data_IF_444720474572
#
_entry.id   IF_444720474572
#
_cell.length_a   1.000
_cell.length_b   1.000
_cell.length_c   1.000
_cell.angle_alpha   90.00
_cell.angle_beta   90.00
_cell.angle_gamma   90.00
#
_symmetry.space_group_name_H-M   'P 1'
#
loop_
_entity.id
_entity.type
_entity.pdbx_description
1 polymer ?
#
# COMPACT_ATOMS: atom_id res chain seq x y z
N UNK A 1 -21.52 5.10 -18.47
CA UNK A 1 -19.96 5.64 -18.17
C UNK A 1 -20.04 6.94 -17.20
N UNK A 2 -20.57 7.47 -17.03
CA UNK A 2 -21.06 8.91 -15.75
C UNK A 2 -21.16 8.31 -14.59
N UNK A 3 -21.86 7.21 -14.19
CA UNK A 3 -22.48 6.37 -12.98
C UNK A 3 -21.02 5.78 -12.40
N UNK A 4 -20.67 5.17 -13.71
CA UNK A 4 -18.84 4.23 -13.37
C UNK A 4 -17.93 5.20 -12.70
N UNK A 5 -17.99 6.27 -13.40
CA UNK A 5 -16.73 7.32 -13.32
C UNK A 5 -17.19 7.96 -11.66
N UNK A 6 -18.36 8.50 -11.03
CA UNK A 6 -19.08 8.95 -9.75
C UNK A 6 -18.46 7.83 -9.09
N UNK A 7 -18.93 6.54 -9.15
CA UNK A 7 -18.85 5.65 -8.23
C UNK A 7 -17.34 5.05 -7.08
N UNK A 8 -16.52 5.37 -8.80
CA UNK A 8 -14.89 5.07 -8.52
C UNK A 8 -14.29 6.75 -7.89
N UNK A 9 -15.14 7.84 -7.92
CA UNK A 9 -14.41 8.87 -7.96
C UNK A 9 -14.73 9.37 -6.70
N UNK A 10 -15.92 8.36 -5.80
CA UNK A 10 -16.74 8.52 -4.45
C UNK A 10 -15.89 8.07 -3.47
N UNK A 11 -15.60 6.56 -3.99
CA UNK A 11 -14.60 5.56 -3.15
C UNK A 11 -13.16 6.85 -3.36
N UNK A 12 -12.62 7.22 -3.90
CA UNK A 12 -11.26 7.54 -3.82
C UNK A 12 -11.65 8.94 -2.94
N UNK A 13 -12.53 9.72 -2.77
CA UNK A 13 -12.97 10.42 -1.87
C UNK A 13 -13.30 10.25 -0.73
N UNK A 14 -14.13 9.25 -0.41
CA UNK A 14 -14.04 8.36 0.96
C UNK A 14 -12.35 7.88 1.55
N UNK A 15 -11.66 7.75 0.95
CA UNK A 15 -10.56 7.17 1.06
C UNK A 15 -10.03 8.61 1.67
N UNK A 16 -9.89 9.48 1.11
CA UNK A 16 -9.31 10.72 1.41
C UNK A 16 -9.82 11.68 2.63
N UNK A 17 -10.97 11.68 2.60
CA UNK A 17 -12.02 11.99 3.81
C UNK A 17 -11.37 10.98 5.11
N UNK A 18 -11.25 9.79 5.19
CA UNK A 18 -10.92 8.89 6.09
C UNK A 18 -9.44 9.49 6.43
N UNK A 19 -8.27 9.61 5.36
CA UNK A 19 -7.05 10.09 5.91
C UNK A 19 -7.07 10.95 6.88
N UNK A 20 -7.91 12.38 6.22
CA UNK A 20 -8.40 13.58 6.81
C UNK A 20 -8.85 13.62 8.31
N UNK A 21 -9.64 12.62 8.93
CA UNK A 21 -10.04 11.93 9.81
C UNK A 21 -8.98 11.50 11.11
N UNK A 22 -8.37 10.54 10.30
CA UNK A 22 -7.14 9.96 10.97
C UNK A 22 -5.81 10.80 11.20
N UNK A 23 -5.44 12.13 10.26
CA UNK A 23 -4.56 13.09 10.69
C UNK A 23 -5.58 13.86 12.20
N UNK A 24 -6.68 14.24 11.74
CA UNK A 24 -7.40 15.24 12.98
C UNK A 24 -7.14 13.95 14.29
N UNK A 25 -7.30 12.79 14.36
CA UNK A 25 -7.83 11.98 15.95
C UNK A 25 -6.38 11.86 16.00
N UNK A 26 -5.18 11.53 15.64
CA UNK A 26 -3.84 11.16 15.48
C UNK A 26 -3.37 12.59 16.05
N UNK A 27 -3.60 14.06 15.70
CA UNK A 27 -3.12 15.19 15.79
C UNK A 27 -3.85 15.23 17.59
N UNK A 28 -5.10 15.21 17.66
CA UNK A 28 -5.30 15.36 19.01
C UNK A 28 -4.85 14.43 20.07
N UNK A 29 -4.35 13.00 19.53
CA UNK A 29 -4.19 12.21 20.44
C UNK A 29 -2.40 12.47 20.55
N UNK A 30 -2.00 13.44 19.84
CA UNK A 30 -0.79 13.77 20.06
C UNK A 30 -0.57 14.83 20.85
N UNK A 31 -1.30 15.68 20.33
CA UNK A 31 -1.56 17.22 21.91
C UNK A 31 -1.87 16.43 23.28
N UNK A 32 -2.49 15.62 23.20
CA UNK A 32 -2.73 15.08 25.33
C UNK A 32 -1.48 14.49 24.99
N UNK A 33 -0.93 13.19 24.56
CA UNK A 33 0.50 12.51 24.98
C UNK A 33 1.47 13.52 25.55
N UNK A 34 1.87 14.50 24.35
CA UNK A 34 3.12 15.21 24.14
C UNK A 34 2.94 16.66 23.79
N UNK A 35 1.75 17.24 23.82
CA UNK A 35 1.61 18.78 23.53
C UNK A 35 2.19 19.17 22.29
N UNK A 36 2.41 20.10 21.85
CA UNK A 36 2.62 21.26 20.68
C UNK A 36 4.33 20.75 19.90
N UNK A 37 5.36 19.82 20.88
CA UNK A 37 6.47 19.52 20.49
C UNK A 37 6.01 17.89 20.12
N UNK A 38 5.09 17.01 20.42
CA UNK A 38 4.88 15.76 19.59
C UNK A 38 4.36 16.30 18.45
N UNK A 39 2.99 17.16 18.43
CA UNK A 39 3.11 17.53 16.54
C UNK A 39 3.35 17.63 16.08
N UNK A 40 4.44 19.00 16.07
CA UNK A 40 5.48 19.30 15.42
C UNK A 40 6.60 18.27 15.05
N UNK A 41 7.05 17.29 15.85
CA UNK A 41 7.61 16.01 15.47
C UNK A 41 7.17 15.27 14.76
N UNK A 42 5.87 14.80 14.81
CA UNK A 42 4.96 14.11 13.50
C UNK A 42 5.03 14.57 12.37
N UNK A 43 5.21 16.45 12.21
CA UNK A 43 5.09 16.52 10.89
C UNK A 43 6.45 16.69 10.14
N UNK A 44 7.41 16.19 10.93
CA UNK A 44 9.09 15.85 10.25
C UNK A 44 8.94 14.31 10.19
N UNK A 45 8.12 13.56 10.74
CA UNK A 45 8.38 12.16 10.69
C UNK A 45 7.55 11.65 9.53
N UNK A 46 6.06 12.64 9.44
CA UNK A 46 5.26 11.98 8.07
C UNK A 46 5.92 13.14 6.62
N UNK A 47 6.70 13.76 6.80
CA UNK A 47 7.85 14.02 5.46
C UNK A 47 8.89 13.17 5.27
N UNK A 48 9.54 12.75 6.16
CA UNK A 48 10.08 11.84 6.07
C UNK A 48 9.51 10.78 5.32
N UNK A 49 8.20 10.35 5.93
CA UNK A 49 7.63 9.03 5.72
C UNK A 49 6.91 9.39 4.11
N UNK A 50 6.33 10.41 3.49
CA UNK A 50 6.32 10.87 2.13
C UNK A 50 7.42 10.85 1.54
N UNK A 51 8.17 11.21 1.50
CA UNK A 51 9.58 11.24 0.92
C UNK A 51 9.94 9.74 0.50
N UNK A 52 9.85 8.71 1.62
CA UNK A 52 10.22 7.60 1.43
C UNK A 52 9.20 6.53 0.33
N UNK A 53 8.39 6.81 0.42
CA UNK A 53 6.74 6.28 -0.24
C UNK A 53 7.29 6.89 -1.89
N UNK A 54 7.55 8.21 -1.65
CA UNK A 54 7.08 8.75 -3.07
C UNK A 54 7.58 7.95 -4.23
N UNK A 55 9.02 7.55 -4.33
CA UNK A 55 9.40 6.82 -5.34
C UNK A 55 8.67 5.33 -5.80
N UNK A 56 8.27 4.38 -4.62
CA UNK A 56 7.28 3.56 -4.34
C UNK A 56 6.06 3.68 -5.20
N UNK A 57 5.55 4.81 -4.75
CA UNK A 57 4.05 4.82 -6.10
C UNK A 57 4.21 5.81 -7.44
N UNK A 58 6.00 6.10 -7.47
CA UNK A 58 6.03 6.15 -9.03
C UNK A 58 6.40 4.88 -9.89
N UNK A 59 7.08 3.80 -9.29
CA UNK A 59 7.00 2.55 -10.05
C UNK A 59 5.69 1.81 -9.71
N UNK A 60 4.61 2.14 -8.92
CA UNK A 60 3.16 1.87 -8.75
C UNK A 60 2.34 2.27 -10.16
N UNK A 61 2.54 3.81 -10.16
CA UNK A 61 2.08 4.54 -11.43
C UNK A 61 2.89 4.42 -12.63
N UNK A 62 3.89 3.76 -12.75
CA UNK A 62 4.69 3.36 -13.86
C UNK A 62 4.45 2.28 -14.51
N UNK A 63 3.83 1.64 -13.34
CA UNK A 63 3.78 -0.08 -13.55
C UNK A 63 2.12 -0.02 -14.34
N UNK A 64 1.04 0.75 -14.09
CA UNK A 64 0.14 0.59 -13.89
C UNK A 64 -0.56 0.37 -15.56
N UNK A 65 0.02 1.50 -16.45
CA UNK A 65 -0.37 1.25 -17.61
C UNK A 65 -0.04 -0.29 -18.41
N UNK A 66 0.86 -0.77 -18.07
CA UNK A 66 1.44 -1.99 -18.23
C UNK A 66 0.40 -3.03 -17.90
N UNK A 67 0.13 -3.27 -16.18
CA UNK A 67 -0.34 -4.03 -15.80
C UNK A 67 -2.27 -3.48 -15.99
N UNK A 68 -2.55 -2.79 -16.81
CA UNK A 68 -4.17 -2.42 -17.02
C UNK A 68 -4.54 -3.00 -18.68
N UNK A 69 -2.98 -2.83 -19.50
CA UNK A 69 -3.19 -3.55 -20.88
C UNK A 69 -3.66 -4.45 -20.53
N UNK A 70 -2.97 -5.08 -20.57
CA UNK A 70 -1.77 -6.64 -20.45
C UNK A 70 -3.42 -7.23 -19.43
N UNK A 71 -4.18 -7.07 -18.71
CA UNK A 71 -5.30 -7.57 -18.31
C UNK A 71 -6.75 -7.53 -18.87
N UNK A 72 -6.25 -6.14 -19.04
CA UNK A 72 -7.71 -6.03 -20.59
C UNK A 72 -8.01 -6.81 -21.87
N UNK A 73 -6.19 -7.28 -22.17
CA UNK A 73 -6.08 -8.02 -23.49
C UNK A 73 -6.04 -9.28 -22.96
N UNK A 74 -6.47 -9.60 -21.79
CA UNK A 74 -6.39 -11.46 -21.00
C UNK A 74 -5.02 -11.90 -21.27
N UNK A 75 -4.17 -10.94 -21.18
CA UNK A 75 -2.58 -11.86 -21.34
C UNK A 75 -2.20 -12.12 -19.43
N UNK A 76 -2.89 -12.84 -19.07
CA UNK A 76 -2.35 -12.90 -17.45
C UNK A 76 -1.00 -13.51 -17.03
N UNK A 77 -0.39 -14.29 -18.09
CA UNK A 77 0.95 -14.14 -17.37
C UNK A 77 2.12 -12.94 -17.55
N UNK A 78 2.08 -12.07 -18.66
CA UNK A 78 2.58 -10.81 -18.53
C UNK A 78 1.72 -10.27 -17.59
N UNK A 79 0.64 -9.86 -16.90
CA UNK A 79 0.26 -9.50 -15.61
C UNK A 79 1.05 -9.82 -14.85
N UNK A 80 1.38 -10.83 -14.57
CA UNK A 80 1.93 -11.46 -13.01
C UNK A 80 3.45 -11.19 -13.58
N UNK A 81 4.31 -11.50 -14.47
CA UNK A 81 5.24 -10.77 -14.78
C UNK A 81 5.72 -9.33 -14.25
N UNK A 82 4.45 -8.36 -14.91
CA UNK A 82 4.79 -7.22 -14.42
C UNK A 82 4.83 -6.69 -13.12
N UNK A 83 3.66 -7.34 -12.39
CA UNK A 83 3.32 -6.95 -11.10
C UNK A 83 4.48 -7.66 -10.11
N UNK A 84 5.37 -8.73 -10.01
CA UNK A 84 6.45 -9.04 -9.62
C UNK A 84 7.84 -8.50 -10.04
N UNK A 85 7.78 -8.07 -11.39
CA UNK A 85 9.03 -7.05 -11.25
C UNK A 85 8.89 -6.11 -10.78
N UNK A 86 7.34 -5.05 -10.79
CA UNK A 86 7.51 -3.96 -10.32
C UNK A 86 7.41 -4.27 -8.20
N UNK A 87 7.76 -5.36 -7.79
CA UNK A 87 7.17 -5.48 -6.15
C UNK A 87 8.50 -5.49 -6.01
N UNK A 88 9.52 -6.36 -6.87
CA UNK A 88 11.06 -6.65 -7.07
C UNK A 88 11.55 -4.79 -6.36
N UNK A 89 11.13 -4.44 -7.70
CA UNK A 89 11.75 -2.87 -7.73
C UNK A 89 11.47 -1.97 -6.43
N UNK A 90 10.06 -2.22 -6.42
CA UNK A 90 9.58 -1.23 -5.15
C UNK A 90 9.97 -1.83 -3.66
N UNK A 91 10.52 -3.41 -3.68
CA UNK A 91 10.99 -3.84 -2.37
C UNK A 91 12.53 -3.43 -2.43
N UNK A 92 13.12 -3.35 -3.27
CA UNK A 92 14.66 -3.11 -3.48
C UNK A 92 14.98 -1.51 -3.14
N UNK A 93 13.94 -0.50 -3.65
CA UNK A 93 13.46 0.99 -3.22
C UNK A 93 13.44 0.79 -1.80
N UNK A 94 12.48 0.08 -1.02
CA UNK A 94 12.09 0.21 0.52
C UNK A 94 12.84 0.28 1.00
N UNK A 95 13.78 -1.00 0.86
CA UNK A 95 14.44 -1.43 1.65
C UNK A 95 15.66 -0.99 2.21
N UNK A 96 16.06 -0.26 0.51
CA UNK A 96 17.50 0.44 0.63
C UNK A 96 16.85 2.20 1.48
N UNK A 97 15.86 2.84 1.11
CA UNK A 97 15.68 4.03 1.97
C UNK A 97 15.38 3.59 3.05
N UNK A 98 15.05 2.22 3.79
CA UNK A 98 14.19 1.99 5.41
C UNK A 98 15.82 1.91 5.59
N UNK A 99 16.59 1.25 5.10
CA UNK A 99 18.30 1.66 5.74
C UNK A 99 19.09 2.25 6.04
N UNK A 100 18.68 2.78 4.83
CA UNK A 100 19.57 4.68 5.40
C UNK A 100 18.70 5.24 6.16
N UNK A 101 17.12 5.75 6.56
CA UNK A 101 16.93 6.40 7.40
C UNK A 101 16.95 5.47 8.74
N UNK A 102 16.94 4.39 9.02
CA UNK A 102 17.66 3.40 10.15
C UNK A 102 18.53 4.01 10.41
N UNK A 103 19.86 3.78 10.11
CA UNK A 103 21.31 4.39 10.52
C UNK A 103 21.30 5.36 10.48
N UNK A 104 20.85 6.82 9.81
CA UNK A 104 21.18 8.00 9.82
C UNK A 104 19.54 8.66 10.10
N UNK A 105 18.77 8.12 11.32
CA UNK A 105 17.95 8.80 11.59
C UNK A 105 18.03 10.48 11.88
N UNK A 106 18.44 10.47 13.09
CA UNK A 106 19.19 12.01 13.40
C UNK A 106 19.26 12.94 12.68
N UNK A 107 20.27 12.91 11.57
CA UNK A 107 20.16 13.25 10.43
C UNK A 107 19.63 13.34 9.83
N UNK A 108 18.33 12.33 9.34
CA UNK A 108 17.52 12.91 8.04
C UNK A 108 16.04 13.41 8.72
N UNK A 109 16.26 13.56 10.22
CA UNK A 109 15.28 14.91 11.44
C UNK A 109 16.31 16.26 10.72
N UNK A 110 17.30 16.24 11.07
CA UNK A 110 17.70 17.55 11.10
C UNK A 110 17.63 18.39 9.69
N UNK A 111 17.01 17.31 8.40
CA UNK A 111 16.74 18.09 7.26
C UNK A 111 14.76 19.08 7.55
N UNK A 112 14.78 19.06 8.35
CA UNK A 112 12.99 19.31 8.52
C UNK A 112 13.48 20.16 9.61
N UNK A 113 14.35 19.75 10.68
CA UNK A 113 13.97 21.04 11.88
C UNK A 113 15.57 21.13 12.28
N UNK A 114 15.57 21.99 12.52
CA UNK A 114 16.72 23.10 13.35
C UNK A 114 16.57 22.45 15.15
N UNK A 115 15.55 22.72 15.79
CA UNK A 115 15.11 22.26 16.54
C UNK A 115 15.56 21.38 17.53
N UNK A 116 16.67 21.32 18.37
CA UNK A 116 17.28 20.10 19.10
C UNK A 116 16.56 18.97 19.51
N UNK A 117 15.04 19.32 20.37
CA UNK A 117 14.37 18.72 21.06
C UNK A 117 12.84 17.96 19.85
N UNK A 118 12.81 18.43 18.99
CA UNK A 118 11.67 18.46 17.96
C UNK A 118 12.72 16.99 17.26
N UNK A 119 13.86 17.06 16.67
CA UNK A 119 15.00 16.28 16.17
C UNK A 119 15.06 15.08 16.90
N UNK A 120 15.18 15.25 18.14
CA UNK A 120 15.60 13.74 19.12
C UNK A 120 14.03 13.43 19.38
N UNK A 121 13.33 13.85 19.42
CA UNK A 121 11.72 13.47 19.65
C UNK A 121 10.72 12.71 18.41
N UNK A 122 11.29 13.27 16.88
CA UNK A 122 11.23 12.94 15.66
C UNK A 122 11.84 11.41 15.46
N UNK A 123 13.39 11.62 15.70
CA UNK A 123 14.15 10.51 15.82
C UNK A 123 13.63 9.60 16.48
N UNK A 124 13.38 9.63 17.91
CA UNK A 124 12.64 8.17 18.49
C UNK A 124 11.21 7.62 17.88
N UNK A 125 10.40 8.81 17.32
CA UNK A 125 9.06 8.29 16.79
C UNK A 125 9.20 7.62 15.39
N UNK A 126 10.39 8.10 14.46
CA UNK A 126 10.50 7.44 12.93
C UNK A 126 11.44 5.90 13.27
N UNK A 127 12.11 5.94 14.73
CA UNK A 127 12.63 4.45 14.70
C UNK A 127 11.65 3.03 15.16
N UNK A 128 10.45 3.92 15.64
CA UNK A 128 9.24 3.13 15.99
C UNK A 128 8.48 3.35 15.30
N UNK A 129 8.04 4.39 14.02
CA UNK A 129 6.86 4.09 13.00
C UNK A 129 7.64 3.47 11.88
N UNK A 130 8.83 3.39 11.69
CA UNK A 130 9.41 2.86 10.12
C UNK A 130 9.42 1.54 10.48
N UNK A 131 9.66 0.68 11.46
CA UNK A 131 9.76 -0.37 11.28
C UNK A 131 9.38 -1.51 10.50
N UNK A 132 8.07 -1.06 9.73
CA UNK A 132 7.22 -2.11 8.55
C UNK A 132 7.85 -1.40 7.71
N UNK A 133 8.87 0.14 7.37
CA UNK A 133 8.66 0.75 6.02
C UNK A 133 9.52 0.08 4.77
N UNK A 134 10.14 -1.24 5.09
CA UNK A 134 10.91 -2.13 4.03
C UNK A 134 10.03 -2.55 3.38
N UNK A 135 8.64 -2.97 4.16
CA UNK A 135 7.17 -4.24 3.24
C UNK A 135 6.23 -2.74 3.08
N UNK A 136 6.83 -1.57 2.59
CA UNK A 136 5.31 -1.01 2.50
C UNK A 136 5.79 -1.18 0.94
N UNK A 137 6.94 -1.69 0.45
CA UNK A 137 7.05 -1.73 -0.81
C UNK A 137 5.91 -2.34 -1.69
N UNK A 138 5.68 -3.70 -1.05
CA UNK A 138 4.69 -4.62 -1.27
C UNK A 138 3.39 -4.09 -0.98
N UNK A 139 3.10 -3.48 -0.23
CA UNK A 139 1.94 -3.15 0.14
C UNK A 139 1.21 -2.11 -0.92
N UNK A 140 2.01 -1.26 -1.35
CA UNK A 140 1.70 -0.16 -2.25
C UNK A 140 1.56 -0.74 -3.45
N UNK A 141 2.37 -1.74 -3.93
CA UNK A 141 2.25 -1.91 -5.28
C UNK A 141 1.12 -3.23 -5.36
N UNK A 142 1.07 -3.80 -4.49
CA UNK A 142 -0.34 -4.87 -4.06
C UNK A 142 -1.66 -3.85 -3.97
N UNK A 143 -2.22 -2.93 -3.78
CA UNK A 143 -2.85 -1.83 -3.87
C UNK A 143 -3.27 -1.10 -5.16
N UNK A 144 -2.21 -0.82 -5.47
CA UNK A 144 -2.39 0.48 -6.88
C UNK A 144 -2.49 -1.20 -7.70
N UNK A 145 -2.10 -2.70 -7.75
CA UNK A 145 -2.29 -3.63 -8.66
C UNK A 145 -3.92 -3.67 -8.32
N UNK A 146 -4.79 -3.88 -7.18
CA UNK A 146 -6.56 -4.07 -7.39
C UNK A 146 -6.77 -2.50 -8.24
N UNK A 147 -6.35 -1.56 -8.17
CA UNK A 147 -6.80 -0.42 -9.00
C UNK A 147 -6.57 -0.59 -10.26
N UNK A 148 -5.27 -0.99 -10.68
CA UNK A 148 -5.10 -1.25 -12.04
C UNK A 148 -6.30 -2.48 -12.90
N UNK A 149 -6.91 -3.44 -12.19
CA UNK A 149 -7.70 -4.59 -13.05
C UNK A 149 -8.92 -3.90 -12.28
N UNK A 150 -9.50 -2.94 -12.21
CA UNK A 150 -10.71 -2.58 -11.71
C UNK A 150 -11.68 -3.13 -11.02
N UNK A 151 -10.66 -3.47 -9.56
CA UNK A 151 -11.24 -4.53 -8.38
C UNK A 151 -10.74 -3.08 -7.58
N UNK A 152 -10.89 -1.95 -7.40
CA UNK A 152 -10.60 -1.09 -6.57
C UNK A 152 -11.43 -0.99 -5.17
N UNK A 153 -12.39 -1.47 -5.17
CA UNK A 153 -13.35 -2.29 -4.19
C UNK A 153 -12.24 -2.90 -3.07
N UNK A 154 -11.62 -3.73 -3.68
CA UNK A 154 -10.33 -4.36 -2.54
C UNK A 154 -9.01 -3.44 -2.36
N UNK A 155 -9.03 -2.89 -2.99
CA UNK A 155 -7.89 -1.53 -2.31
C UNK A 155 -8.17 -0.85 -1.53
N UNK A 156 -9.88 -0.36 -1.55
CA UNK A 156 -10.48 0.50 -1.08
C UNK A 156 -10.58 -0.24 0.95
N UNK A 157 -11.38 -1.39 0.32
CA UNK A 157 -11.48 -2.58 2.04
C UNK A 157 -9.75 -2.29 2.63
N UNK A 158 -8.71 -2.37 1.74
CA UNK A 158 -7.58 -2.29 2.29
C UNK A 158 -7.15 -1.07 2.99
N UNK A 159 -7.30 0.15 2.25
CA UNK A 159 -7.01 1.40 3.01
C UNK A 159 -7.81 1.99 4.61
N UNK A 160 -9.16 1.43 3.82
CA UNK A 160 -9.85 1.61 5.11
C UNK A 160 -9.76 0.94 6.29
N UNK A 161 -9.38 -0.55 6.26
CA UNK A 161 -8.88 -1.27 7.29
C UNK A 161 -8.26 -1.11 8.37
N UNK A 162 -7.13 -0.56 7.11
CA UNK A 162 -5.46 -0.07 8.13
C UNK A 162 -5.92 0.99 8.47
N UNK A 163 -6.45 2.23 7.85
CA UNK A 163 -6.39 4.02 8.78
C UNK A 163 -7.44 3.47 9.72
N UNK A 164 -8.82 3.63 9.45
CA UNK A 164 -10.39 3.26 10.26
C UNK A 164 -10.47 2.23 11.19
N UNK A 165 -9.71 1.16 10.83
CA UNK A 165 -10.45 -0.14 11.76
C UNK A 165 -8.83 -0.48 12.17
N UNK A 166 -7.54 -0.44 12.31
CA UNK A 166 -7.02 -0.65 12.46
C UNK A 166 -6.08 0.28 13.08
N UNK A 167 -5.72 1.33 12.82
CA UNK A 167 -4.79 2.45 13.06
C UNK A 167 -5.56 3.54 14.03
N UNK A 168 -6.52 3.56 14.01
CA UNK A 168 -7.71 4.92 15.28
C UNK A 168 -7.59 3.85 16.35
N UNK A 169 -8.12 2.76 16.85
CA UNK A 169 -8.31 2.03 17.96
C UNK A 169 -7.03 1.54 17.98
N UNK A 170 -5.71 1.56 17.46
CA UNK A 170 -4.37 1.47 18.02
C UNK A 170 -3.70 2.64 18.71
N UNK A 171 -4.04 4.12 18.17
CA UNK A 171 -3.67 4.92 18.70
C UNK A 171 -4.52 5.17 20.06
N UNK A 172 -5.62 5.06 20.22
CA UNK A 172 -6.40 4.92 21.78
C UNK A 172 -5.61 3.63 22.60
N UNK A 173 -5.90 2.36 22.26
CA UNK A 173 -4.78 1.46 22.66
C UNK A 173 -3.58 1.28 23.48
N UNK A 174 -2.71 1.28 21.93
CA UNK A 174 -1.37 0.94 22.33
C UNK A 174 -1.06 2.43 23.12
N UNK A 175 -1.40 3.74 23.11
CA UNK A 175 -0.65 4.80 23.90
C UNK A 175 -1.46 5.22 25.42
N UNK A 176 -2.39 4.30 25.62
CA UNK A 176 -2.66 4.11 26.75
C UNK A 176 -2.29 3.12 27.91
N UNK A 177 -1.58 2.05 27.30
CA UNK A 177 -0.37 1.66 27.84
C UNK A 177 1.28 2.45 28.10
N UNK A 178 1.06 2.46 26.82
CA UNK A 178 2.78 3.37 26.91
C UNK A 178 3.06 4.78 26.32
N UNK A 179 2.13 5.15 26.47
CA UNK A 179 2.05 7.09 26.44
C UNK A 179 2.19 7.26 24.80
N UNK A 180 2.97 8.61 24.98
CA UNK A 180 3.47 8.90 23.47
C UNK A 180 4.35 7.73 22.46
N UNK A 181 4.72 6.77 23.01
CA UNK A 181 5.82 5.50 22.73
C UNK A 181 4.30 4.80 22.34
N UNK A 182 3.64 4.01 23.04
CA UNK A 182 2.69 3.42 22.46
C UNK A 182 1.54 4.30 20.75
N UNK A 183 1.68 5.59 21.06
CA UNK A 183 0.96 6.25 19.39
C UNK A 183 2.12 5.93 18.47
N UNK A 184 3.60 6.33 18.63
CA UNK A 184 4.59 5.73 17.49
C UNK A 184 4.26 4.35 17.12
N UNK A 185 4.15 3.45 17.92
CA UNK A 185 3.63 2.05 17.32
C UNK A 185 2.91 1.58 16.90
N UNK A 186 1.18 2.61 17.40
CA UNK A 186 0.20 1.81 16.32
C UNK A 186 0.55 1.86 14.63
N UNK A 187 1.61 2.98 14.22
CA UNK A 187 1.48 2.60 12.64
C UNK A 187 2.67 1.35 12.08
N UNK A 188 3.44 1.22 12.87
CA UNK A 188 3.74 -0.06 12.38
C UNK A 188 2.92 -1.59 12.55
N UNK A 189 2.21 -1.62 13.88
CA UNK A 189 1.17 -2.61 13.91
C UNK A 189 -0.07 -2.65 13.23
N UNK A 190 -0.47 -1.22 12.78
CA UNK A 190 -1.57 -1.42 11.85
C UNK A 190 -0.81 -2.11 10.49
N UNK A 191 0.44 -1.28 10.43
CA UNK A 191 1.11 -1.79 8.70
C UNK A 191 0.58 -2.97 9.07
N UNK A 192 1.31 -4.02 9.68
CA UNK A 192 1.69 -5.28 9.78
C UNK A 192 0.48 -5.72 9.56
N UNK A 193 -0.84 -5.56 10.44
CA UNK A 193 -2.17 -6.01 9.74
C UNK A 193 -2.76 -5.85 8.77
N UNK A 194 -2.23 -4.47 8.13
CA UNK A 194 -2.47 -4.72 6.47
C UNK A 194 -1.40 -5.56 5.84
N UNK A 195 -0.13 -5.45 6.28
CA UNK A 195 0.65 -6.78 5.19
C UNK A 195 -0.23 -7.93 5.32
N UNK A 196 -0.47 -8.56 6.39
CA UNK A 196 -0.99 -9.54 6.33
C UNK A 196 -2.21 -10.05 5.43
N UNK A 197 -2.91 -8.84 5.67
CA UNK A 197 -4.05 -9.11 4.59
C UNK A 197 -4.16 -8.88 3.31
N UNK A 198 -2.60 -7.99 3.14
CA UNK A 198 -2.24 -7.41 1.56
C UNK A 198 -2.06 -8.91 0.86
N UNK A 199 -1.27 -9.68 1.56
CA UNK A 199 -0.20 -11.31 1.25
C UNK A 199 -1.74 -11.82 1.00
N UNK A 200 -2.58 -12.09 1.90
CA UNK A 200 -3.79 -13.20 1.83
C UNK A 200 -4.18 -12.44 0.47
N UNK A 201 -4.90 -11.32 0.02
CA UNK A 201 -5.95 -11.35 -0.69
C UNK A 201 -5.14 -11.21 -2.30
N UNK A 202 -3.69 -10.89 -1.90
CA UNK A 202 -2.81 -10.91 -3.64
C UNK A 202 -2.59 -12.63 -3.79
N UNK A 203 -2.57 -13.37 -2.92
CA UNK A 203 -2.27 -14.64 -3.08
C UNK A 203 -3.19 -15.71 -3.80
N UNK A 204 -4.41 -14.77 -3.25
CA UNK A 204 -5.56 -15.59 -3.45
C UNK A 204 -5.86 -15.00 -5.06
N UNK A 205 -6.00 -13.68 -5.81
CA UNK A 205 -5.69 -12.95 -7.01
C UNK A 205 -4.86 -13.48 -7.65
N UNK A 206 -3.49 -13.92 -7.56
CA UNK A 206 -2.70 -14.71 -8.11
C UNK A 206 -3.33 -15.99 -9.13
N UNK A 207 -3.66 -16.63 -7.88
CA UNK A 207 -4.18 -18.18 -8.18
C UNK A 207 -5.02 -17.84 -9.07
N UNK A 208 -6.28 -17.25 -8.82
CA UNK A 208 -7.00 -16.77 -9.60
C UNK A 208 -6.71 -16.59 -11.39
N UNK A 209 -5.28 -15.72 -11.18
CA UNK A 209 -5.13 -15.16 -12.93
C UNK A 209 -4.29 -16.69 -13.53
N UNK A 210 -4.06 -16.97 -12.20
CA UNK A 210 -2.89 -18.44 -13.06
C UNK A 210 -3.86 -19.52 -13.79
N UNK A 211 -5.25 -19.90 -12.75
CA UNK A 211 -6.26 -20.65 -13.41
C UNK A 211 -6.73 -20.17 -14.39
N UNK A 212 -7.29 -18.77 -14.73
CA UNK A 212 -7.58 -18.00 -16.11
C UNK A 212 -7.02 -18.07 -17.30
N UNK A 213 -5.42 -17.96 -17.13
CA UNK A 213 -4.22 -18.37 -18.02
C UNK A 213 -4.04 -19.91 -18.38
N UNK A 214 -4.73 -20.51 -17.40
CA UNK A 214 -4.47 -22.33 -18.08
C UNK A 214 -5.76 -22.65 -18.84
N UNK A 215 -6.87 -22.05 -18.37
CA UNK A 215 -8.41 -22.33 -18.74
C UNK A 215 -8.07 -21.62 -20.51
N UNK A 216 -7.46 -20.55 -20.46
CA UNK A 216 -7.48 -19.93 -21.98
C UNK A 216 -6.25 -21.08 -23.27
N UNK A 217 -5.43 -21.19 -22.22
CA UNK A 217 -4.31 -22.00 -22.73
C UNK A 217 -4.77 -23.47 -23.37
N UNK A 218 -5.48 -24.13 -22.56
CA UNK A 218 -6.59 -25.38 -23.12
C UNK A 218 -7.62 -24.71 -24.17
N UNK A 219 -8.49 -23.31 -23.84
CA UNK A 219 -9.09 -23.58 -24.95
C UNK A 219 -8.43 -23.12 -26.75
N UNK A 220 -7.55 -22.68 -26.43
CA UNK A 220 -6.66 -22.41 -27.65
C UNK A 220 -5.75 -23.80 -27.90
N UNK A 221 -5.41 -24.59 -27.43
CA UNK A 221 -5.15 -25.73 -27.57
C UNK A 221 -5.74 -26.90 -28.35
N UNK A 222 -6.83 -26.28 -28.45
CA UNK A 222 -8.41 -27.11 -28.68
C UNK A 222 -8.86 -26.86 -30.01
N UNK A 223 -8.02 -26.85 -31.40
CA UNK A 223 -8.83 -26.55 -33.00
C UNK A 223 -9.54 -27.36 -32.99
N UNK A 224 -11.18 -27.10 -32.97
CA UNK A 224 -11.98 -27.50 -34.17
C UNK A 224 -11.70 -29.04 -34.85
N UNK A 225 -11.98 -30.04 -33.58
CA UNK A 225 -11.90 -31.20 -34.07
C UNK A 225 -13.52 -31.43 -34.81
N UNK A 226 -14.39 -30.87 -34.54
CA UNK A 226 -15.88 -30.75 -35.05
C UNK A 226 -15.83 -30.54 -36.78
N UNK A 227 -15.27 -29.79 -37.04
CA UNK A 227 -15.08 -29.24 -38.56
C UNK A 227 -14.30 -30.46 -39.91
N UNK A 228 -13.99 -31.76 -39.59
CA UNK A 228 -13.40 -32.42 -40.38
C UNK A 228 -14.61 -33.87 -40.22
N UNK A 229 -15.54 -34.20 -39.33
CA UNK A 229 -16.58 -35.08 -39.23
C UNK A 229 -17.49 -35.04 -40.05
N UNK A 230 -17.76 -33.53 -40.92
CA UNK A 230 -19.09 -33.52 -41.44
C UNK A 230 -18.41 -33.32 -43.29
N UNK A 231 -17.16 -33.95 -43.33
CA UNK A 231 -16.32 -33.76 -44.74
C UNK A 231 -16.56 -35.21 -45.22
N UNK A 232 -16.87 -36.12 -43.98
CA UNK A 232 -16.94 -37.96 -44.79
C UNK A 232 -17.74 -38.18 -45.13
N UNK A 233 -19.61 -37.73 -44.99
CA UNK A 233 -20.59 -37.91 -45.34
C UNK A 233 -21.42 -37.66 -46.20
N UNK A 234 -20.48 -36.69 -47.09
CA UNK A 234 -21.40 -36.22 -48.06
C UNK A 234 -21.34 -35.87 -49.66
#
# INVERSE_FOLDING_TARGET
>A
ILKTVIAIGMSSFAVQMLGSLVQIVGNRQLVALGGNLAVSAMTIIQSVLMFTIMPVIGVAQGAQPIIGYNYGAGNYARVRKAYFAAVGLASVISVSIATFVALKTPLVASFFSNDAEQIALATVGMRKSFLLLPAAGFVVISSHYYQNIGRSFVSLTLTVLRQALFLIPLYFILSHFWGLDGFFYSMPVSDALSLVLAVILITIELRSLRRKSEEKNLSTASPNTDQYSAQSEG
#
